data_IF_993399315558
#
_entry.id   IF_993399315558
#
_cell.length_a   1.000
_cell.length_b   1.000
_cell.length_c   1.000
_cell.angle_alpha   90.00
_cell.angle_beta   90.00
_cell.angle_gamma   90.00
#
_symmetry.space_group_name_H-M   'P 1'
#
loop_
_entity.id
_entity.type
_entity.pdbx_description
1 polymer ?
#
# COMPACT_ATOMS: atom_id res chain seq x y z
N UNK A 1 43.97 -52.90 -13.43
CA UNK A 1 43.39 -51.36 -13.22
C UNK A 1 41.63 -51.54 -12.77
N UNK A 2 41.32 -51.58 -11.70
CA UNK A 2 39.98 -51.58 -11.52
C UNK A 2 40.05 -49.96 -11.07
N UNK A 3 38.67 -49.30 -11.93
CA UNK A 3 38.96 -47.71 -11.96
C UNK A 3 37.45 -47.62 -11.08
N UNK A 4 37.59 -46.99 -9.71
CA UNK A 4 36.62 -46.89 -9.31
C UNK A 4 36.05 -45.42 -9.65
N UNK A 5 34.54 -45.66 -10.04
CA UNK A 5 34.17 -44.22 -9.65
C UNK A 5 33.75 -43.80 -8.47
N UNK A 6 33.81 -42.28 -7.96
CA UNK A 6 33.56 -42.06 -7.03
C UNK A 6 32.69 -41.03 -7.63
N UNK A 7 31.36 -41.39 -7.26
CA UNK A 7 30.09 -40.69 -7.04
C UNK A 7 30.29 -39.41 -6.03
N UNK A 8 30.55 -38.61 -6.21
CA UNK A 8 30.50 -37.78 -5.47
C UNK A 8 28.72 -37.11 -5.85
N UNK A 9 27.96 -37.46 -5.06
CA UNK A 9 26.76 -36.59 -4.59
C UNK A 9 26.91 -35.23 -3.92
N UNK A 10 26.70 -34.18 -4.95
CA UNK A 10 26.41 -33.44 -4.40
C UNK A 10 25.43 -32.98 -3.84
N UNK A 11 25.84 -32.69 -2.34
CA UNK A 11 25.26 -32.26 -1.56
C UNK A 11 24.38 -30.62 -1.47
N UNK A 12 23.57 -30.64 -1.91
CA UNK A 12 23.02 -29.25 -2.26
C UNK A 12 22.92 -28.38 -0.86
N UNK A 13 23.88 -28.08 -0.04
CA UNK A 13 23.52 -27.36 1.18
C UNK A 13 22.41 -26.19 0.43
N UNK A 14 21.25 -25.82 1.18
CA UNK A 14 20.09 -25.25 0.90
C UNK A 14 20.88 -24.37 2.27
N UNK A 15 21.27 -23.36 2.28
CA UNK A 15 21.52 -22.27 3.61
C UNK A 15 20.20 -22.11 3.34
N UNK A 16 19.40 -21.93 5.05
CA UNK A 16 18.68 -21.22 5.82
C UNK A 16 18.32 -19.62 4.90
N UNK A 17 17.22 -19.43 4.73
CA UNK A 17 17.26 -17.83 5.12
C UNK A 17 17.58 -17.36 6.04
N UNK A 18 18.30 -16.18 6.35
CA UNK A 18 18.41 -15.58 7.58
C UNK A 18 17.61 -14.59 8.43
N UNK A 19 17.03 -14.54 9.25
CA UNK A 19 16.39 -14.73 10.36
C UNK A 19 15.53 -12.97 10.10
N UNK A 20 14.84 -12.55 9.75
CA UNK A 20 13.16 -12.02 9.44
C UNK A 20 12.89 -12.26 7.58
N UNK A 21 13.66 -13.59 7.12
CA UNK A 21 13.64 -13.84 5.80
C UNK A 21 12.52 -15.07 6.07
N UNK A 22 11.66 -15.32 4.58
CA UNK A 22 10.81 -16.42 4.35
C UNK A 22 11.28 -16.86 3.05
N UNK A 23 11.44 -17.96 2.98
CA UNK A 23 12.12 -18.95 1.53
C UNK A 23 10.52 -19.58 0.97
N UNK A 24 11.08 -18.55 -0.25
CA UNK A 24 9.69 -19.10 -1.61
C UNK A 24 10.76 -19.78 -2.83
N UNK A 25 9.94 -20.18 -3.13
CA UNK A 25 10.74 -21.37 -4.33
C UNK A 25 12.21 -21.57 -4.31
N UNK A 26 12.83 -21.09 -3.08
CA UNK A 26 14.29 -21.55 -2.73
C UNK A 26 14.64 -19.72 -3.21
N UNK A 27 14.31 -18.89 -3.00
CA UNK A 27 14.83 -17.78 -3.00
C UNK A 27 14.34 -17.04 -1.72
N UNK A 28 15.08 -16.08 -1.03
CA UNK A 28 14.70 -15.24 -0.11
C UNK A 28 13.71 -14.50 -0.02
N UNK A 29 12.79 -13.95 0.85
CA UNK A 29 12.58 -12.45 0.86
C UNK A 29 12.14 -12.25 2.15
N UNK A 30 12.32 -10.48 2.68
CA UNK A 30 11.90 -9.99 3.98
C UNK A 30 10.37 -10.13 3.85
N UNK A 31 10.41 -10.78 5.11
CA UNK A 31 8.77 -11.14 5.63
C UNK A 31 8.04 -10.72 5.85
N UNK A 32 8.19 -9.26 6.24
CA UNK A 32 7.47 -7.72 6.26
C UNK A 32 7.00 -7.24 4.97
N UNK A 33 7.89 -7.26 3.65
CA UNK A 33 7.73 -6.55 2.82
C UNK A 33 6.81 -7.96 1.93
N UNK A 34 6.76 -8.70 2.10
CA UNK A 34 5.57 -9.82 1.57
C UNK A 34 4.53 -9.76 2.35
N UNK A 35 4.56 -9.81 3.49
CA UNK A 35 3.32 -8.96 4.48
C UNK A 35 2.93 -8.25 4.12
N UNK A 36 3.62 -7.25 3.88
CA UNK A 36 2.54 -5.92 3.71
C UNK A 36 1.64 -6.28 2.10
N UNK A 37 3.00 -6.64 0.78
CA UNK A 37 2.26 -7.11 -0.52
C UNK A 37 0.98 -8.39 -0.16
N UNK A 38 0.56 -9.03 0.92
CA UNK A 38 -0.24 -10.11 0.83
C UNK A 38 -1.57 -8.92 1.96
N UNK A 39 -1.30 -8.25 2.25
CA UNK A 39 -2.25 -7.65 3.36
C UNK A 39 -3.04 -6.51 2.18
N UNK A 40 -1.75 -6.19 1.32
CA UNK A 40 -2.33 -5.22 0.27
C UNK A 40 -3.39 -6.42 -0.67
N UNK A 41 -3.31 -7.19 -0.96
CA UNK A 41 -4.16 -8.12 -1.50
C UNK A 41 -5.60 -8.38 -0.52
N UNK A 42 -5.38 -8.75 0.53
CA UNK A 42 -6.24 -8.99 1.35
C UNK A 42 -7.52 -7.51 1.58
N UNK A 43 -6.55 -6.88 1.92
CA UNK A 43 -7.65 -5.34 1.70
C UNK A 43 -8.48 -5.30 0.12
N UNK A 44 -7.51 -5.69 -0.63
CA UNK A 44 -8.34 -5.21 -1.68
C UNK A 44 -9.53 -6.72 -2.16
N UNK A 45 -9.48 -8.04 -1.75
CA UNK A 45 -10.55 -8.83 -1.00
C UNK A 45 -11.66 -7.94 -0.32
N UNK A 46 -11.04 -7.77 0.55
CA UNK A 46 -12.04 -7.12 1.63
C UNK A 46 -12.66 -5.85 1.59
N UNK A 47 -12.25 -5.45 0.32
CA UNK A 47 -12.52 -3.90 0.30
C UNK A 47 -15.01 -4.01 -0.28
N UNK A 48 -14.72 -5.10 -1.10
CA UNK A 48 -16.03 -5.67 -1.47
C UNK A 48 -16.32 -4.31 -2.83
N UNK A 49 -15.36 -3.74 -3.36
CA UNK A 49 -15.41 -3.03 -4.12
C UNK A 49 -16.28 -3.73 -5.82
N UNK A 50 -17.11 -3.07 -6.21
CA UNK A 50 -17.78 -3.42 -6.79
C UNK A 50 -17.10 -3.15 -8.23
N UNK A 51 -16.57 -3.65 -8.87
CA UNK A 51 -16.09 -3.36 -10.32
C UNK A 51 -17.29 -3.36 -11.95
N UNK A 52 -18.47 -4.12 -12.03
CA UNK A 52 -19.32 -4.25 -12.26
C UNK A 52 -18.81 -5.42 -13.29
N UNK A 53 -18.36 -6.29 -12.84
CA UNK A 53 -18.10 -7.46 -13.85
C UNK A 53 -18.16 -8.01 -14.07
N UNK A 54 -18.79 -8.88 -14.84
CA UNK A 54 -19.59 -9.19 -15.72
C UNK A 54 -18.83 -11.16 -16.14
N UNK A 55 -19.99 -12.21 -15.51
CA UNK A 55 -19.54 -13.75 -15.33
C UNK A 55 -18.31 -13.77 -16.91
N UNK A 56 -18.52 -13.08 -17.55
CA UNK A 56 -17.27 -13.68 -18.50
C UNK A 56 -16.25 -12.80 -18.80
N UNK A 57 -15.97 -11.74 -17.87
CA UNK A 57 -15.10 -11.13 -17.77
C UNK A 57 -13.25 -11.58 -16.99
N UNK A 58 -12.75 -12.25 -17.44
CA UNK A 58 -12.19 -13.32 -16.34
C UNK A 58 -11.00 -12.53 -16.21
N UNK A 59 -10.75 -11.25 -16.42
CA UNK A 59 -9.65 -10.36 -16.09
C UNK A 59 -10.33 -8.98 -15.17
N UNK A 60 -11.15 -9.12 -15.13
CA UNK A 60 -11.94 -8.09 -14.02
C UNK A 60 -11.98 -8.54 -12.38
N UNK A 61 -11.68 -7.77 -11.45
CA UNK A 61 -11.76 -8.42 -10.24
C UNK A 61 -10.89 -7.25 -9.01
N UNK A 62 -10.68 -7.19 -8.03
CA UNK A 62 -10.53 -6.39 -7.27
C UNK A 62 -9.18 -7.91 -5.91
N UNK A 63 -8.15 -7.82 -5.96
CA UNK A 63 -7.10 -7.96 -7.50
C UNK A 63 -7.18 -7.92 -8.51
N UNK A 64 -6.41 -7.48 -9.91
CA UNK A 64 -7.16 -7.86 -10.99
C UNK A 64 -6.70 -9.13 -11.50
N UNK A 65 -7.63 -10.41 -11.60
CA UNK A 65 -6.98 -12.01 -11.52
C UNK A 65 -6.18 -11.81 -12.70
N UNK A 66 -5.73 -11.22 -14.29
CA UNK A 66 -4.77 -11.70 -14.94
C UNK A 66 -3.61 -11.07 -14.09
N UNK A 67 -3.10 -11.29 -12.91
CA UNK A 67 -1.93 -11.20 -12.30
C UNK A 67 -1.19 -12.42 -12.20
N UNK A 68 -2.58 -13.37 -11.98
CA UNK A 68 -2.20 -15.18 -11.54
C UNK A 68 -2.07 -15.17 -12.84
N UNK A 69 -2.14 -15.27 -14.02
CA UNK A 69 -2.12 -15.99 -15.18
C UNK A 69 -0.77 -16.21 -15.84
N UNK A 70 -0.44 -17.27 -16.11
CA UNK A 70 0.87 -17.79 -16.75
C UNK A 70 1.25 -16.95 -17.93
N UNK A 71 0.41 -16.40 -19.15
CA UNK A 71 0.94 -15.57 -19.73
C UNK A 71 0.81 -14.34 -19.55
N UNK A 72 0.39 -13.63 -18.43
CA UNK A 72 1.05 -12.20 -17.85
C UNK A 72 2.11 -11.44 -18.55
N UNK A 73 2.52 -10.62 -18.37
CA UNK A 73 3.36 -9.85 -18.75
C UNK A 73 4.74 -8.96 -17.96
N UNK A 74 3.55 -9.10 -16.09
CA UNK A 74 4.36 -8.93 -15.22
C UNK A 74 5.33 -9.17 -14.27
N UNK A 75 6.83 -8.50 -15.23
CA UNK A 75 7.98 -9.35 -14.65
C UNK A 75 8.18 -8.95 -13.31
N UNK A 76 8.87 -10.15 -12.58
CA UNK A 76 9.32 -9.91 -11.06
C UNK A 76 11.05 -10.26 -11.66
N UNK A 77 11.49 -9.32 -11.55
CA UNK A 77 13.00 -9.28 -10.90
C UNK A 77 13.96 -9.37 -9.70
N UNK A 78 14.32 -10.21 -9.50
CA UNK A 78 15.19 -10.81 -8.67
C UNK A 78 16.65 -11.08 -8.56
N UNK A 79 17.28 -10.00 -7.95
CA UNK A 79 18.89 -10.06 -8.27
C UNK A 79 19.19 -9.49 -9.77
N UNK A 80 18.56 -8.80 -10.08
CA UNK A 80 18.62 -8.59 -11.85
C UNK A 80 18.44 -9.82 -12.55
N UNK A 81 17.80 -11.38 -12.15
CA UNK A 81 17.13 -12.13 -12.97
C UNK A 81 15.41 -11.95 -12.77
N UNK A 82 15.24 -12.21 -14.21
CA UNK A 82 13.81 -12.62 -14.04
C UNK A 82 13.03 -13.89 -14.19
N UNK A 83 11.97 -13.73 -13.13
CA UNK A 83 11.29 -14.62 -12.90
C UNK A 83 9.65 -14.80 -12.84
N UNK A 84 9.22 -16.06 -13.27
CA UNK A 84 7.49 -16.19 -13.62
C UNK A 84 6.71 -16.74 -11.83
N UNK A 85 6.34 -15.97 -11.46
CA UNK A 85 4.92 -17.15 -10.29
C UNK A 85 3.84 -17.46 -10.92
N UNK A 86 3.47 -16.19 -11.77
CA UNK A 86 2.01 -16.93 -11.95
C UNK A 86 1.85 -18.00 -12.30
N UNK A 87 0.47 -18.84 -11.53
CA UNK A 87 0.37 -20.36 -11.66
C UNK A 87 -0.40 -20.68 -12.12
N UNK A 88 -2.02 -19.81 -12.24
CA UNK A 88 -3.16 -19.75 -12.98
C UNK A 88 -3.91 -20.49 -11.66
N UNK A 89 -3.77 -20.59 -10.67
CA UNK A 89 -4.65 -21.53 -9.77
C UNK A 89 -5.73 -20.66 -8.87
N UNK A 90 -6.19 -19.32 -9.62
CA UNK A 90 -7.60 -18.45 -9.44
C UNK A 90 -6.59 -17.37 -8.09
N UNK A 91 -5.83 -17.56 -7.40
CA UNK A 91 -5.65 -16.52 -6.45
C UNK A 91 -4.49 -16.12 -6.75
N UNK A 92 -4.80 -14.83 -6.84
CA UNK A 92 -3.32 -13.63 -6.75
C UNK A 92 -2.30 -13.70 -5.40
N UNK A 93 -1.46 -13.93 -5.63
CA UNK A 93 -0.03 -14.23 -4.36
C UNK A 93 0.84 -12.73 -4.59
N UNK A 94 1.39 -12.59 -3.63
CA UNK A 94 2.50 -11.41 -3.51
C UNK A 94 3.50 -11.06 -4.18
N UNK A 95 3.89 -12.25 -4.76
CA UNK A 95 4.92 -12.31 -6.13
C UNK A 95 4.59 -12.41 -7.61
N UNK A 96 3.14 -12.12 -7.46
CA UNK A 96 2.16 -12.11 -8.70
C UNK A 96 1.83 -10.59 -8.71
N UNK A 97 1.99 -9.76 -8.00
CA UNK A 97 1.58 -8.49 -7.66
C UNK A 97 2.09 -7.54 -8.85
N UNK A 98 1.51 -6.98 -10.17
CA UNK A 98 2.40 -5.92 -10.65
C UNK A 98 3.66 -5.92 -10.98
N UNK A 99 4.40 -5.19 -11.22
CA UNK A 99 6.01 -5.18 -11.73
C UNK A 99 6.74 -5.24 -10.62
N UNK A 100 7.13 -5.98 -10.24
CA UNK A 100 8.35 -5.87 -8.93
C UNK A 100 9.89 -5.73 -9.51
N UNK A 101 10.59 -5.32 -8.99
CA UNK A 101 12.65 -5.64 -8.99
C UNK A 101 12.49 -5.76 -7.01
N UNK A 102 13.53 -7.12 -6.93
CA UNK A 102 13.56 -7.24 -5.44
C UNK A 102 15.40 -7.00 -5.44
N UNK A 103 16.20 -6.80 -4.73
CA UNK A 103 17.87 -7.00 -4.29
C UNK A 103 18.02 -7.47 -3.06
N UNK A 104 18.54 -8.95 -2.50
CA UNK A 104 18.73 -9.22 -1.68
C UNK A 104 17.70 -9.05 -0.85
N UNK A 105 16.38 -10.30 -1.47
CA UNK A 105 15.46 -10.59 -0.73
C UNK A 105 14.35 -9.04 -0.11
N UNK A 106 15.20 -7.88 -0.76
CA UNK A 106 14.33 -6.65 -0.26
C UNK A 106 13.28 -6.15 -1.20
N UNK A 107 12.17 -5.68 -1.40
CA UNK A 107 11.40 -4.96 -2.48
C UNK A 107 11.92 -3.83 -2.54
N UNK A 108 12.40 -3.55 -3.83
CA UNK A 108 12.79 -2.12 -4.41
C UNK A 108 12.07 -1.39 -5.36
N UNK A 109 11.09 -2.05 -5.92
CA UNK A 109 10.50 -1.83 -6.62
C UNK A 109 8.96 -2.20 -6.78
N UNK A 110 8.04 -1.41 -6.49
CA UNK A 110 6.77 -2.46 -7.00
C UNK A 110 5.99 -1.06 -7.77
N UNK A 111 5.23 -1.72 -8.41
CA UNK A 111 4.69 -0.71 -9.68
C UNK A 111 3.30 -1.54 -10.02
N UNK A 112 2.22 -0.88 -9.65
CA UNK A 112 0.60 -1.52 -10.22
C UNK A 112 -0.19 -0.08 -10.55
N UNK A 113 0.65 0.95 -11.61
CA UNK A 113 0.24 1.69 -12.42
C UNK A 113 0.57 2.09 -13.44
N UNK A 114 0.18 3.17 -14.16
CA UNK A 114 0.34 3.27 -15.60
C UNK A 114 -0.11 2.52 -16.64
N UNK A 115 0.59 1.38 -17.05
CA UNK A 115 0.08 0.49 -17.90
C UNK A 115 -0.42 -1.33 -17.35
N UNK A 116 0.27 -1.19 -15.81
CA UNK A 116 0.08 -2.41 -15.01
C UNK A 116 -1.12 -2.01 -14.37
N UNK A 117 -2.13 -2.89 -14.36
CA UNK A 117 -3.91 -2.67 -14.11
C UNK A 117 -3.93 -3.52 -13.30
N UNK A 118 -3.27 -3.15 -12.07
CA UNK A 118 -3.66 -4.56 -10.77
C UNK A 118 -4.93 -4.20 -10.59
N UNK A 119 -5.79 -2.94 -10.34
CA UNK A 119 -7.12 -2.63 -9.92
C UNK A 119 -7.11 -3.08 -8.45
N UNK A 120 -5.79 -3.07 -8.23
CA UNK A 120 -6.02 -2.93 -6.24
C UNK A 120 -7.42 -1.76 -5.67
N UNK A 121 -7.69 -2.06 -4.32
CA UNK A 121 -8.84 -1.65 -3.98
C UNK A 121 -8.32 -1.84 -2.29
N UNK A 122 -9.71 -1.00 -1.25
CA UNK A 122 -9.25 -0.79 0.11
C UNK A 122 -8.34 0.85 0.22
N UNK A 123 -7.92 0.52 1.96
CA UNK A 123 -6.81 1.11 2.20
C UNK A 123 -5.52 0.33 1.99
N UNK A 124 -4.24 1.55 2.04
CA UNK A 124 -2.72 1.36 1.94
C UNK A 124 -2.61 1.04 3.23
N UNK A 125 -1.88 -0.14 3.54
CA UNK A 125 -1.05 -0.48 4.89
C UNK A 125 -0.94 0.42 5.82
N UNK A 126 -0.99 0.39 6.53
CA UNK A 126 -0.46 1.49 7.72
C UNK A 126 1.00 1.44 8.19
N UNK A 127 1.73 0.12 8.10
CA UNK A 127 2.95 -0.20 8.31
C UNK A 127 3.52 -0.31 7.16
N UNK A 128 3.22 0.41 5.93
CA UNK A 128 4.12 0.93 4.58
C UNK A 128 5.66 0.82 5.06
N UNK A 129 5.50 1.79 6.20
CA UNK A 129 7.24 2.13 6.46
C UNK A 129 7.99 1.02 6.82
N UNK A 130 7.72 -0.31 6.71
CA UNK A 130 8.50 -1.91 6.50
C UNK A 130 9.31 -1.71 5.48
N UNK A 131 9.37 -1.12 4.12
CA UNK A 131 9.36 -1.43 2.95
C UNK A 131 10.43 -0.43 3.23
N UNK A 132 11.71 -0.36 3.98
CA UNK A 132 12.84 0.06 4.11
C UNK A 132 13.84 0.15 3.31
N UNK A 133 13.70 -0.43 2.05
CA UNK A 133 14.34 -0.11 1.14
C UNK A 133 13.74 0.11 -0.52
N UNK A 134 12.55 0.05 -0.52
CA UNK A 134 11.77 0.77 -1.39
C UNK A 134 12.58 2.19 -2.14
N UNK A 135 12.29 1.63 -3.55
CA UNK A 135 13.17 2.73 -4.40
C UNK A 135 11.56 3.28 -5.89
N UNK A 136 10.91 2.69 -5.72
CA UNK A 136 9.97 3.29 -6.83
C UNK A 136 8.49 2.64 -6.12
N UNK A 137 7.51 3.00 -5.82
CA UNK A 137 6.21 2.98 -5.25
C UNK A 137 5.05 3.44 -6.06
N UNK A 138 4.25 2.93 -6.93
CA UNK A 138 3.49 3.49 -8.10
C UNK A 138 2.45 2.80 -8.02
N UNK A 139 1.79 3.24 -7.90
CA UNK A 139 -0.47 2.65 -7.41
C UNK A 139 -0.89 3.48 -7.98
N UNK A 140 -1.09 4.57 -9.08
CA UNK A 140 -1.71 5.27 -9.87
C UNK A 140 -2.92 4.61 -10.80
N UNK A 141 -3.94 4.55 -10.83
CA UNK A 141 -5.20 4.37 -11.79
C UNK A 141 -5.65 3.06 -10.73
N UNK A 142 -5.59 3.05 -9.47
CA UNK A 142 -6.28 2.16 -8.65
C UNK A 142 -7.18 2.59 -8.13
N UNK A 143 -8.15 1.68 -7.09
CA UNK A 143 -9.25 2.15 -6.09
C UNK A 143 -9.12 2.04 -4.94
N UNK A 144 -7.50 2.43 -4.56
CA UNK A 144 -7.37 2.54 -2.91
C UNK A 144 -8.53 3.62 -2.40
N UNK A 145 -8.51 3.78 -1.15
CA UNK A 145 -9.51 3.99 -0.35
C UNK A 145 -9.28 4.63 0.67
N UNK A 146 -10.03 5.53 1.75
CA UNK A 146 -9.34 5.76 2.88
C UNK A 146 -8.09 6.82 3.04
N UNK A 147 -7.61 6.73 3.87
CA UNK A 147 -6.84 8.12 4.13
C UNK A 147 -5.17 7.44 3.74
N UNK A 148 -4.29 8.09 2.93
CA UNK A 148 -2.77 8.04 2.73
C UNK A 148 -2.18 7.80 4.44
N UNK A 149 -2.01 6.78 4.93
CA UNK A 149 -1.36 6.76 6.21
C UNK A 149 0.54 7.63 6.37
N UNK A 150 0.07 8.27 7.27
CA UNK A 150 1.49 9.15 7.63
C UNK A 150 2.92 8.53 7.69
N UNK A 151 2.35 6.68 7.88
CA UNK A 151 3.83 6.31 7.99
C UNK A 151 4.52 6.24 6.53
N UNK A 152 3.41 6.75 5.72
CA UNK A 152 4.01 6.38 4.26
C UNK A 152 4.86 7.50 4.17
N UNK A 153 5.56 8.72 4.82
CA UNK A 153 6.52 9.46 4.89
C UNK A 153 8.00 9.38 5.50
N UNK A 154 7.76 7.21 6.22
CA UNK A 154 8.98 7.39 6.94
C UNK A 154 9.58 6.66 5.76
N UNK A 155 8.98 6.30 4.41
CA UNK A 155 9.86 5.49 3.15
C UNK A 155 10.77 6.51 2.55
N UNK A 156 12.52 6.03 2.63
CA UNK A 156 12.91 6.60 1.97
C UNK A 156 13.44 6.43 0.45
N UNK A 157 11.71 7.53 -0.21
CA UNK A 157 11.62 7.71 -1.89
C UNK A 157 11.64 9.20 -2.05
N UNK A 158 11.94 9.46 -3.14
CA UNK A 158 11.66 10.86 -3.57
C UNK A 158 10.01 10.90 -4.10
N UNK A 159 9.46 11.78 -2.92
CA UNK A 159 7.99 11.94 -3.47
C UNK A 159 7.91 13.09 -4.76
N UNK A 160 8.78 13.38 -4.85
CA UNK A 160 8.79 14.92 -5.76
C UNK A 160 9.13 14.19 -7.50
N UNK A 161 9.07 12.81 -7.64
CA UNK A 161 9.51 12.53 -9.19
C UNK A 161 8.36 11.39 -9.44
N UNK A 162 7.51 11.67 -10.30
CA UNK A 162 6.61 10.66 -10.76
C UNK A 162 6.79 9.26 -11.11
N UNK A 163 8.14 9.54 -11.65
CA UNK A 163 8.85 7.62 -12.06
C UNK A 163 9.03 7.32 -10.51
N UNK A 164 9.15 7.58 -9.83
CA UNK A 164 9.55 6.98 -8.25
C UNK A 164 8.53 6.88 -7.26
N UNK A 165 7.46 7.77 -7.32
CA UNK A 165 6.52 7.74 -6.18
C UNK A 165 4.97 8.07 -6.99
N UNK A 166 4.11 7.60 -7.13
CA UNK A 166 2.44 8.10 -8.03
C UNK A 166 1.40 7.34 -7.29
N UNK A 167 0.72 7.93 -6.79
CA UNK A 167 -0.58 7.46 -6.06
C UNK A 167 -1.92 8.32 -6.50
N UNK A 168 -1.99 9.17 -7.81
CA UNK A 168 -2.11 9.95 -8.09
C UNK A 168 -3.83 8.73 -8.90
N UNK A 169 -5.05 9.25 -9.11
CA UNK A 169 -6.16 8.83 -9.93
C UNK A 169 -6.38 7.64 -9.16
N UNK A 170 -7.03 7.84 -7.61
CA UNK A 170 -7.28 6.35 -6.91
C UNK A 170 -8.54 6.85 -5.91
N UNK A 171 -9.14 6.61 -4.97
CA UNK A 171 -9.82 7.27 -4.21
C UNK A 171 -9.72 7.42 -2.98
N UNK A 172 -8.21 7.80 -2.69
CA UNK A 172 -8.18 8.19 -1.90
C UNK A 172 -8.59 9.40 -0.50
N UNK A 173 -8.83 9.72 0.21
CA UNK A 173 -9.52 10.85 0.62
C UNK A 173 -8.29 11.65 1.50
N UNK A 174 -8.72 12.86 1.62
CA UNK A 174 -8.15 13.70 2.44
C UNK A 174 -8.17 13.47 4.10
N UNK A 175 -6.89 13.91 4.54
CA UNK A 175 -6.25 14.98 4.41
C UNK A 175 -4.70 13.92 4.29
N UNK A 176 -4.33 14.47 3.04
CA UNK A 176 -3.04 13.77 2.33
C UNK A 176 -1.72 14.14 3.02
N UNK A 177 -0.72 13.52 2.98
CA UNK A 177 0.08 13.52 4.02
C UNK A 177 1.72 14.53 3.27
N UNK A 178 2.16 15.51 4.05
CA UNK A 178 2.54 16.45 3.24
C UNK A 178 4.15 16.36 3.09
N UNK A 179 4.74 15.31 2.87
CA UNK A 179 5.56 14.65 2.53
C UNK A 179 5.29 14.51 1.15
N UNK A 180 4.28 14.46 0.80
CA UNK A 180 3.78 14.26 -0.92
C UNK A 180 3.34 15.24 -1.37
N UNK A 181 4.30 15.75 -2.50
CA UNK A 181 3.33 16.97 -3.23
C UNK A 181 2.34 16.22 -4.21
N UNK A 182 1.14 17.72 -4.17
CA UNK A 182 0.11 17.74 -5.55
C UNK A 182 0.29 16.62 -6.18
N UNK A 183 1.25 16.71 -7.03
CA UNK A 183 1.00 15.94 -8.35
C UNK A 183 0.77 14.54 -8.13
N UNK A 184 1.61 14.26 -7.20
CA UNK A 184 1.81 12.41 -6.96
C UNK A 184 0.42 12.08 -6.08
N UNK A 185 -0.71 12.77 -5.53
CA UNK A 185 -1.69 12.28 -5.32
C UNK A 185 -3.44 12.81 -5.92
N UNK A 186 -2.57 13.27 -7.23
CA UNK A 186 -3.51 14.32 -7.76
C UNK A 186 -4.94 13.85 -8.57
N UNK A 187 -5.72 14.11 -8.80
CA UNK A 187 -7.52 13.64 -9.13
C UNK A 187 -7.77 12.75 -8.86
N UNK A 188 -8.15 12.59 -7.24
CA UNK A 188 -8.53 11.38 -6.43
C UNK A 188 -9.87 11.66 -6.46
N UNK A 189 -10.74 10.45 -6.67
CA UNK A 189 -12.52 10.39 -6.37
C UNK A 189 -12.84 9.83 -4.66
N UNK A 190 -12.96 11.47 -4.98
CA UNK A 190 -13.29 11.66 -3.21
C UNK A 190 -14.74 11.33 -2.96
N UNK A 191 -15.63 11.01 -3.72
CA UNK A 191 -17.05 11.22 -3.25
C UNK A 191 -17.47 9.79 -2.58
N UNK A 192 -16.89 9.18 -2.52
CA UNK A 192 -16.73 8.34 -0.86
C UNK A 192 -16.20 8.43 -0.10
N UNK A 193 -15.35 9.97 -0.27
CA UNK A 193 -15.02 10.44 1.23
C UNK A 193 -16.04 10.56 2.54
N UNK A 194 -16.08 9.69 2.98
CA UNK A 194 -17.04 10.26 4.55
C UNK A 194 -16.87 11.58 4.64
N UNK A 195 -18.13 11.91 4.48
CA UNK A 195 -18.27 13.39 5.08
C UNK A 195 -18.04 13.85 6.76
N UNK A 196 -17.45 14.60 6.71
CA UNK A 196 -16.75 14.84 8.38
C UNK A 196 -17.88 15.13 9.55
N UNK A 197 -19.06 14.79 9.10
CA UNK A 197 -20.42 14.79 9.69
C UNK A 197 -20.78 13.71 10.96
N UNK A 198 -20.06 12.21 10.30
CA UNK A 198 -20.57 10.85 10.61
C UNK A 198 -19.98 10.85 12.00
N UNK A 199 -18.91 10.89 12.20
CA UNK A 199 -18.23 11.05 13.67
C UNK A 199 -17.30 12.48 13.53
N UNK A 200 -17.72 12.89 14.74
CA UNK A 200 -17.22 14.63 15.13
C UNK A 200 -15.83 13.99 15.66
N UNK A 201 -14.77 14.52 15.03
CA UNK A 201 -13.43 14.47 15.22
C UNK A 201 -12.99 13.32 15.02
N UNK A 202 -13.30 12.61 14.09
CA UNK A 202 -12.68 11.55 13.40
C UNK A 202 -11.91 12.11 12.20
N UNK A 203 -10.85 12.11 11.93
CA UNK A 203 -9.95 12.80 10.88
C UNK A 203 -9.51 11.55 10.30
N UNK A 204 -8.86 10.64 10.63
CA UNK A 204 -8.34 9.56 9.71
C UNK A 204 -9.14 8.73 9.00
N UNK A 205 -10.60 8.97 9.92
CA UNK A 205 -11.80 8.39 9.19
C UNK A 205 -11.21 6.94 9.16
N UNK A 206 -11.29 6.28 10.19
CA UNK A 206 -10.72 4.57 11.11
C UNK A 206 -11.88 4.16 11.43
N UNK A 207 -13.10 5.06 12.04
CA UNK A 207 -14.44 4.90 12.59
C UNK A 207 -14.42 5.63 13.94
N UNK A 208 -12.97 5.71 14.54
CA UNK A 208 -12.62 6.29 16.29
C UNK A 208 -11.85 7.40 16.65
N UNK A 209 -12.51 8.43 17.31
CA UNK A 209 -12.12 9.40 17.80
C UNK A 209 -11.05 8.94 18.74
N UNK A 210 -9.72 9.57 18.63
CA UNK A 210 -8.61 9.01 19.55
C UNK A 210 -7.10 10.00 19.13
N UNK A 211 -6.03 9.48 19.63
CA UNK A 211 -4.96 10.63 19.87
C UNK A 211 -5.02 10.63 18.11
N UNK A 212 -4.65 9.88 17.02
CA UNK A 212 -4.41 9.53 15.90
C UNK A 212 -4.76 10.25 15.23
N UNK A 213 -6.25 10.94 15.38
CA UNK A 213 -6.63 12.57 15.20
C UNK A 213 -6.35 13.75 15.18
N UNK A 214 -5.75 13.81 17.14
CA UNK A 214 -5.43 14.69 18.07
C UNK A 214 -3.99 15.15 16.79
N UNK A 215 -3.17 14.14 16.67
CA UNK A 215 -1.61 14.32 15.82
C UNK A 215 -2.12 14.98 14.50
N UNK A 216 -3.16 14.55 13.75
CA UNK A 216 -3.04 14.95 12.42
C UNK A 216 -4.02 16.00 12.10
N UNK A 217 -4.92 16.80 13.04
CA UNK A 217 -4.59 18.10 13.33
C UNK A 217 -4.11 19.13 13.91
N UNK A 218 -3.58 18.41 14.63
CA UNK A 218 -2.41 19.33 15.07
C UNK A 218 -0.99 19.51 13.76
N UNK A 219 -0.65 18.86 13.63
CA UNK A 219 0.21 18.65 12.45
C UNK A 219 -0.45 19.92 10.84
N UNK A 220 -1.96 19.92 10.60
CA UNK A 220 -2.21 20.35 10.10
C UNK A 220 -2.72 22.11 9.92
N UNK A 221 -2.95 22.08 11.33
CA UNK A 221 -2.61 23.57 12.50
C UNK A 221 -1.50 24.48 12.44
N UNK A 222 -0.47 23.40 12.60
CA UNK A 222 1.13 24.02 12.54
C UNK A 222 1.54 24.36 11.50
N UNK A 223 1.91 23.67 9.82
CA UNK A 223 1.68 23.76 8.72
C UNK A 223 0.81 24.45 7.97
N UNK A 224 -0.33 24.76 8.51
CA UNK A 224 -1.09 25.96 7.68
C UNK A 224 -2.17 24.93 6.25
N UNK A 225 -2.61 23.43 6.43
CA UNK A 225 -2.69 22.77 5.57
C UNK A 225 -4.27 21.80 6.13
N UNK A 226 -4.61 22.84 6.86
CA UNK A 226 -5.91 21.82 7.12
C UNK A 226 -7.17 21.93 6.10
N UNK A 227 -7.92 21.17 6.36
CA UNK A 227 -8.43 20.87 5.19
C UNK A 227 -10.59 21.36 5.99
N UNK A 228 -11.31 21.18 5.13
CA UNK A 228 -12.75 21.21 5.45
C UNK A 228 -13.30 20.24 6.87
N UNK A 229 -12.67 18.70 7.32
CA UNK A 229 -12.65 18.49 8.07
C UNK A 229 -12.29 18.95 9.36
N UNK A 230 -11.38 19.50 9.57
CA UNK A 230 -10.64 19.99 10.40
C UNK A 230 -11.34 21.20 11.59
N UNK A 231 -12.21 21.93 11.01
CA UNK A 231 -12.73 22.80 11.64
C UNK A 231 -14.31 22.17 12.34
N UNK A 232 -13.93 21.11 13.48
CA UNK A 232 -14.58 20.43 14.42
C UNK A 232 -15.59 21.38 14.97
N UNK A 233 -15.14 22.78 15.52
CA UNK A 233 -16.22 23.69 16.58
C UNK A 233 -16.82 24.67 15.25
N UNK A 234 -17.06 24.27 13.99
CA UNK A 234 -17.45 24.75 12.75
C UNK A 234 -17.49 26.59 13.20
N UNK A 235 -16.16 26.99 13.45
CA UNK A 235 -16.26 28.12 13.39
C UNK A 235 -15.79 28.79 12.30
N UNK A 236 -15.33 28.08 11.12
CA UNK A 236 -15.06 28.14 9.53
C UNK A 236 -13.32 28.39 9.86
N UNK A 237 -12.28 28.30 10.97
CA UNK A 237 -11.20 28.26 11.29
C UNK A 237 -11.03 27.09 11.56
N UNK A 238 -10.17 26.23 11.27
CA UNK A 238 -8.95 24.78 11.74
C UNK A 238 -7.90 25.37 12.52
N UNK A 239 -8.31 25.29 13.64
CA UNK A 239 -6.60 26.23 15.19
C UNK A 239 -7.32 25.02 16.26
N UNK A 240 -6.32 25.72 17.13
CA UNK A 240 -6.18 24.44 18.34
C UNK A 240 -7.44 24.76 19.21
N UNK A 241 -8.63 25.46 18.79
CA UNK A 241 -9.54 25.31 19.73
C UNK A 241 -10.67 24.23 19.05
N UNK A 242 -9.84 23.41 17.97
CA UNK A 242 -10.61 22.21 17.21
C UNK A 242 -9.99 21.38 17.61
N UNK A 243 -8.36 21.19 18.63
CA UNK A 243 -7.43 20.24 18.64
C UNK A 243 -8.96 19.85 19.97
N UNK A 244 -8.93 21.18 20.78
CA UNK A 244 -9.75 20.97 22.43
C UNK A 244 -10.56 20.15 22.33
N UNK A 245 -11.50 20.35 21.27
CA UNK A 245 -12.53 19.65 20.69
C UNK A 245 -12.77 18.19 21.07
N UNK A 246 -11.93 17.99 19.62
CA UNK A 246 -11.32 16.22 20.05
C UNK A 246 -10.98 15.56 21.35
N UNK A 247 -9.78 16.54 21.76
CA UNK A 247 -9.59 16.05 23.39
C UNK A 247 -10.67 15.76 24.18
N UNK A 248 -11.63 16.86 23.81
CA UNK A 248 -12.47 16.86 24.97
C UNK A 248 -14.11 15.73 24.59
N UNK A 249 -13.78 15.43 23.23
CA UNK A 249 -14.51 14.09 22.85
C UNK A 249 -14.03 12.74 23.15
N UNK A 250 -12.37 12.68 22.94
CA UNK A 250 -11.66 11.20 23.52
C UNK A 250 -11.98 10.99 25.23
N UNK A 251 -11.66 12.27 25.86
CA UNK A 251 -11.99 12.38 27.42
C UNK A 251 -13.64 11.88 27.83
N UNK A 252 -14.26 12.45 26.96
CA UNK A 252 -16.36 12.45 27.27
C UNK A 252 -16.23 13.40 28.27
N UNK A 253 -15.61 14.64 27.91
CA UNK A 253 -15.61 16.04 28.82
C UNK A 253 -17.51 16.59 27.91
N UNK A 254 -18.92 17.04 27.96
CA UNK A 254 -19.63 17.40 27.20
C UNK A 254 -19.38 19.31 27.66
N UNK A 255 -19.28 20.02 26.64
CA UNK A 255 -20.03 21.02 27.16
C UNK A 255 -21.05 21.36 26.33
#
# INVERSE_FOLDING_TARGET
MKYFFILVSLIYIIYPCDEGYIEINNLCFFEDDINLLQQTIDNSYQSGIDLGCSEWDDYCGSPNPYMDDPESWFSKVIDGVSYDFANGNGIVEPLELGMQEWQNGRLKTIMCGAYIYCQLSGPIPEDINNLTEIETFRFEGNYFSGIIPESICDLDINYNDYLTFDVSHNRLCPPYPECIVQSEWWNQDVSECTDCSSISGDLNLDNQTNIQDIVMIVNCVLNSSCDECSDINNDQIANVLDVIVIINIILGQNF
#
